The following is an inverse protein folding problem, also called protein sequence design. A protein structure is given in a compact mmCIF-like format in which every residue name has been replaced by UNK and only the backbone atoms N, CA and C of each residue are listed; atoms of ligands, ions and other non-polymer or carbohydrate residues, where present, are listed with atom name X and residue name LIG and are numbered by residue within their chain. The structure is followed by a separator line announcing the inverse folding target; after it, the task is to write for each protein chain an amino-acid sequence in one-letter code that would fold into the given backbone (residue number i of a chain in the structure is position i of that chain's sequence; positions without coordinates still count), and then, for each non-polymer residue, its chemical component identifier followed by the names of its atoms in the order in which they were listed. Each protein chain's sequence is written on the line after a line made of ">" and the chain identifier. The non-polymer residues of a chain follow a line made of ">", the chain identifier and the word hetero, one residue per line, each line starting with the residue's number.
data_IF_842992107519
#
_entry.id   IF_842992107519
#
_cell.length_a   1.000
_cell.length_b   1.000
_cell.length_c   1.000
_cell.angle_alpha   90.00
_cell.angle_beta   90.00
_cell.angle_gamma   90.00
#
_symmetry.space_group_name_H-M   'P 1'
#
loop_
_entity.id
_entity.type
_entity.pdbx_description
1 polymer ?
#
# COMPACT_ATOMS: atom_id res chain seq x y z
N UNK A 1 -22.39 21.20 8.78
CA UNK A 1 -21.25 20.77 8.01
C UNK A 1 -21.60 19.23 7.65
N UNK A 2 -22.79 19.52 7.07
CA UNK A 2 -23.30 17.74 6.50
C UNK A 2 -22.14 17.53 5.82
N UNK A 3 -21.65 15.96 6.49
CA UNK A 3 -20.55 15.10 5.87
C UNK A 3 -21.59 14.03 4.84
N UNK A 4 -21.11 14.96 3.04
CA UNK A 4 -21.79 14.26 2.46
C UNK A 4 -21.65 12.97 2.18
N UNK A 5 -21.90 11.82 2.40
CA UNK A 5 -21.38 10.56 2.18
C UNK A 5 -21.59 9.78 0.95
N UNK A 6 -20.98 10.12 0.14
CA UNK A 6 -21.35 9.43 -1.57
C UNK A 6 -21.54 7.90 -2.03
N UNK A 7 -22.43 7.48 -1.54
CA UNK A 7 -22.43 5.77 -1.61
C UNK A 7 -23.22 4.89 -3.12
N UNK A 8 -21.84 4.60 -3.92
CA UNK A 8 -22.05 3.92 -4.90
C UNK A 8 -21.89 2.52 -4.98
N UNK A 9 -22.84 1.77 -6.05
CA UNK A 9 -23.06 0.66 -5.42
C UNK A 9 -23.38 0.01 -7.31
N UNK A 10 -22.28 -1.29 -7.60
CA UNK A 10 -22.82 -2.13 -8.82
C UNK A 10 -22.06 -1.26 -10.29
N UNK A 11 -21.46 -0.05 -9.78
CA UNK A 11 -21.23 0.53 -10.78
C UNK A 11 -20.31 -0.05 -11.65
N UNK A 12 -19.64 0.54 -13.19
CA UNK A 12 -18.91 -0.23 -14.10
C UNK A 12 -17.65 0.71 -13.88
N UNK A 13 -18.13 2.31 -13.95
CA UNK A 13 -16.60 3.21 -13.65
C UNK A 13 -17.20 4.48 -12.65
N UNK A 14 -16.35 5.13 -12.12
CA UNK A 14 -16.85 6.17 -11.37
C UNK A 14 -15.66 7.16 -11.07
N UNK A 15 -15.92 8.36 -11.48
CA UNK A 15 -14.86 9.55 -11.19
C UNK A 15 -15.48 10.57 -10.36
N UNK A 16 -14.67 10.74 -9.56
CA UNK A 16 -15.33 11.80 -8.73
C UNK A 16 -13.73 12.64 -8.05
N UNK A 17 -14.43 13.98 -8.24
CA UNK A 17 -13.82 15.56 -7.37
C UNK A 17 -13.91 15.99 -6.46
N UNK A 18 -13.30 16.51 -5.53
CA UNK A 18 -13.95 17.56 -4.30
C UNK A 18 -14.77 16.79 -3.65
N UNK A 19 -14.49 15.50 -3.04
CA UNK A 19 -15.45 15.05 -2.19
C UNK A 19 -15.20 14.72 -0.78
N UNK A 20 -16.29 15.18 0.19
CA UNK A 20 -15.36 14.77 1.39
C UNK A 20 -15.46 12.93 1.92
N UNK A 21 -16.49 12.60 1.47
CA UNK A 21 -16.22 11.22 1.88
C UNK A 21 -17.31 10.26 0.64
N UNK A 22 -16.79 9.16 0.49
CA UNK A 22 -17.29 8.19 -0.54
C UNK A 22 -17.09 6.69 -0.10
N UNK A 23 -17.79 6.10 -0.59
CA UNK A 23 -18.11 4.42 -0.28
C UNK A 23 -18.10 3.96 -1.29
N UNK A 24 -17.63 2.68 -1.94
CA UNK A 24 -17.66 2.19 -3.50
C UNK A 24 -18.25 0.61 -2.97
N UNK A 25 -18.63 0.26 -3.26
CA UNK A 25 -19.08 -1.65 -3.62
C UNK A 25 -19.16 -2.38 -4.64
N UNK A 26 -18.87 -3.17 -4.84
CA UNK A 26 -19.03 -4.20 -6.15
C UNK A 26 -18.71 -2.90 -7.29
N UNK A 27 -17.56 -2.60 -7.68
CA UNK A 27 -17.50 -1.36 -8.57
C UNK A 27 -16.55 -1.78 -9.47
N UNK A 28 -16.53 -1.78 -11.03
CA UNK A 28 -15.06 -2.03 -11.47
C UNK A 28 -14.47 -0.89 -11.86
N UNK A 29 -14.60 0.18 -12.14
CA UNK A 29 -13.05 1.23 -11.99
C UNK A 29 -13.84 2.29 -11.37
N UNK A 30 -12.45 2.64 -10.28
CA UNK A 30 -12.66 3.95 -9.68
C UNK A 30 -12.10 5.32 -9.60
N UNK A 31 -11.81 6.51 -9.95
CA UNK A 31 -10.79 7.26 -9.75
C UNK A 31 -10.65 8.16 -9.57
N UNK A 32 -10.45 9.06 -8.36
CA UNK A 32 -10.97 9.85 -7.11
C UNK A 32 -9.22 10.89 -6.85
N UNK A 33 -9.69 11.94 -7.07
CA UNK A 33 -9.18 13.62 -6.96
C UNK A 33 -9.42 13.89 -5.88
N UNK A 34 -8.64 14.38 -4.65
CA UNK A 34 -8.71 15.62 -3.73
C UNK A 34 -10.07 15.06 -3.17
N UNK A 35 -9.81 14.21 -2.26
CA UNK A 35 -10.90 13.41 -1.13
C UNK A 35 -10.40 13.09 -0.27
N UNK A 36 -10.90 13.62 1.28
CA UNK A 36 -10.90 13.30 2.75
C UNK A 36 -10.73 11.83 3.08
N UNK A 37 -12.21 11.14 2.59
CA UNK A 37 -11.97 10.06 2.91
C UNK A 37 -12.74 8.75 1.84
N UNK A 38 -12.35 7.73 1.55
CA UNK A 38 -12.80 6.63 0.82
C UNK A 38 -12.86 4.99 1.80
N UNK A 39 -14.22 4.58 0.93
CA UNK A 39 -13.94 2.95 1.23
C UNK A 39 -14.50 2.29 -0.32
N UNK A 40 -13.53 1.21 -0.52
CA UNK A 40 -13.97 0.01 -1.49
C UNK A 40 -14.00 -1.04 -1.07
N UNK A 41 -15.03 -1.66 -1.66
CA UNK A 41 -15.38 -2.98 -1.13
C UNK A 41 -15.77 -3.87 -2.64
N UNK A 42 -15.07 -4.90 -2.46
CA UNK A 42 -15.20 -5.74 -3.85
C UNK A 42 -15.13 -4.83 -4.93
N UNK A 43 -13.61 -3.89 -5.07
CA UNK A 43 -13.48 -3.05 -6.28
C UNK A 43 -12.71 -3.61 -7.26
N UNK A 44 -12.51 -3.63 -9.00
CA UNK A 44 -11.81 -3.70 -9.72
C UNK A 44 -10.33 -3.43 -10.06
N UNK A 45 -10.46 -1.88 -10.40
CA UNK A 45 -9.69 -0.76 -10.04
C UNK A 45 -9.68 0.38 -9.55
N UNK A 46 -8.16 0.86 -8.76
CA UNK A 46 -9.01 2.20 -7.82
C UNK A 46 -7.76 3.52 -8.02
N UNK A 47 -7.84 4.30 -8.11
CA UNK A 47 -6.86 5.26 -8.50
C UNK A 47 -7.44 6.57 -7.26
N UNK A 48 -6.10 6.82 -6.96
CA UNK A 48 -6.77 8.03 -6.01
C UNK A 48 -5.19 8.76 -6.31
N UNK A 49 -5.20 9.92 -5.87
CA UNK A 49 -4.88 10.91 -5.79
C UNK A 49 -4.89 12.19 -5.10
N UNK A 50 -4.30 12.59 -4.19
CA UNK A 50 -4.51 13.80 -3.22
C UNK A 50 -5.53 13.41 -2.11
N UNK A 51 -5.56 12.22 -1.40
CA UNK A 51 -6.67 11.92 -0.48
C UNK A 51 -5.87 11.80 1.34
N UNK A 52 -6.85 12.20 2.15
CA UNK A 52 -6.28 11.83 3.21
C UNK A 52 -5.94 10.28 3.85
N UNK A 53 -7.03 9.88 3.77
CA UNK A 53 -7.33 8.32 4.31
C UNK A 53 -8.17 7.43 3.20
N UNK A 54 -7.74 5.97 2.90
CA UNK A 54 -8.46 4.84 2.16
C UNK A 54 -8.32 4.11 2.57
N UNK A 55 -9.58 3.05 2.47
CA UNK A 55 -9.73 1.70 2.57
C UNK A 55 -10.35 0.79 1.78
N UNK A 56 -9.29 -0.21 1.63
CA UNK A 56 -9.76 -1.39 0.82
C UNK A 56 -9.96 -2.35 0.84
N UNK A 57 -10.76 -3.49 0.51
CA UNK A 57 -11.37 -4.70 1.26
C UNK A 57 -11.81 -5.39 -0.28
N UNK A 58 -10.69 -6.50 -0.48
CA UNK A 58 -11.33 -7.61 -1.97
C UNK A 58 -11.43 -6.30 -2.93
N UNK A 59 -10.00 -6.25 -3.39
CA UNK A 59 -9.97 -5.06 -4.33
C UNK A 59 -8.63 -5.23 -5.66
N UNK A 60 -9.08 -6.03 -6.76
CA UNK A 60 -8.22 -5.92 -7.98
C UNK A 60 -6.91 -5.37 -7.75
N UNK A 61 -6.68 -4.27 -8.40
CA UNK A 61 -5.71 -3.48 -8.27
C UNK A 61 -6.09 -2.28 -7.72
N UNK A 62 -4.77 -1.27 -6.52
CA UNK A 62 -5.23 0.02 -6.42
C UNK A 62 -3.39 1.12 -6.19
N UNK A 63 -4.34 2.23 -7.34
CA UNK A 63 -3.15 2.53 -7.56
C UNK A 63 -2.90 4.26 -6.65
N UNK A 64 -2.33 4.62 -5.93
CA UNK A 64 -2.22 5.82 -4.76
C UNK A 64 -1.42 6.52 -5.12
N UNK A 65 -1.73 7.95 -5.27
CA UNK A 65 -0.50 8.83 -4.79
C UNK A 65 -1.01 9.86 -3.79
N UNK A 66 -0.18 10.77 -3.12
CA UNK A 66 0.16 11.20 -1.85
C UNK A 66 -1.14 11.51 -1.13
N UNK A 67 -1.10 10.22 -0.43
CA UNK A 67 -2.22 9.79 0.45
C UNK A 67 -1.47 9.95 1.67
N UNK A 68 -1.90 10.25 2.88
CA UNK A 68 -1.73 10.62 4.11
C UNK A 68 -1.61 9.02 4.75
N UNK A 69 -2.88 8.63 4.59
CA UNK A 69 -3.17 7.05 5.27
C UNK A 69 -3.99 6.17 4.18
N UNK A 70 -3.48 4.90 4.10
CA UNK A 70 -3.96 3.99 3.75
C UNK A 70 -3.88 2.33 4.32
N UNK A 71 -4.70 1.55 3.93
CA UNK A 71 -5.28 0.34 4.62
C UNK A 71 -5.73 -0.51 3.15
N UNK A 72 -5.09 -1.77 3.07
CA UNK A 72 -5.46 -3.04 2.21
C UNK A 72 -5.74 -4.18 3.03
N UNK A 73 -6.57 -4.87 2.64
CA UNK A 73 -7.35 -5.99 3.15
C UNK A 73 -7.48 -7.52 1.99
N UNK A 74 -7.17 -8.03 1.28
CA UNK A 74 -7.37 -8.92 0.59
C UNK A 74 -7.29 -8.15 -0.91
N UNK A 75 -5.84 -7.53 -1.37
CA UNK A 75 -6.06 -7.00 -2.18
C UNK A 75 -5.03 -7.57 -3.37
N UNK A 76 -5.37 -8.04 -4.30
CA UNK A 76 -4.00 -8.43 -5.53
C UNK A 76 -3.00 -7.62 -5.40
N UNK A 77 -3.34 -6.26 -6.73
CA UNK A 77 -1.76 -5.36 -6.73
C UNK A 77 -1.64 -3.87 -5.39
N UNK A 78 -0.86 -3.68 -5.09
CA UNK A 78 -1.13 -1.89 -4.54
C UNK A 78 0.29 -1.04 -4.99
N UNK A 79 0.14 -0.34 -5.49
CA UNK A 79 1.42 0.67 -5.88
C UNK A 79 1.06 1.69 -5.07
N UNK A 80 1.95 2.21 -4.62
CA UNK A 80 1.63 3.33 -3.43
C UNK A 80 2.88 4.60 -3.85
N UNK A 81 2.82 5.83 -3.62
CA UNK A 81 3.62 6.44 -3.88
C UNK A 81 3.46 7.56 -3.33
N UNK A 82 4.54 8.08 -2.54
CA UNK A 82 4.77 9.95 -1.40
C UNK A 82 3.47 9.85 -0.58
N UNK A 83 3.37 8.61 0.58
CA UNK A 83 2.44 7.82 1.83
C UNK A 83 3.09 7.87 2.97
N UNK A 84 2.87 8.96 3.60
CA UNK A 84 2.99 8.86 5.14
C UNK A 84 2.43 7.01 5.99
N UNK A 85 1.59 6.72 6.03
CA UNK A 85 1.36 4.78 6.58
C UNK A 85 0.68 4.79 5.69
N UNK A 86 1.18 2.94 5.37
CA UNK A 86 0.56 1.99 4.73
C UNK A 86 0.23 0.50 5.54
N UNK A 87 -0.76 -0.04 5.69
CA UNK A 87 -1.08 -1.19 6.25
C UNK A 87 -1.79 -2.71 5.57
N UNK A 88 -1.22 -2.92 5.15
CA UNK A 88 -1.30 -4.74 4.41
C UNK A 88 -1.80 -5.50 4.67
N UNK A 89 -2.61 -6.35 4.63
CA UNK A 89 -3.20 -8.09 4.80
C UNK A 89 -3.67 -8.61 4.14
N UNK A 90 -3.24 -9.69 3.79
CA UNK A 90 -3.24 -10.75 2.62
C UNK A 90 -3.35 -9.73 1.47
N UNK A 91 -2.37 -9.37 1.00
CA UNK A 91 -2.06 -8.67 -0.46
C UNK A 91 -0.98 -9.34 -1.44
N UNK A 92 -1.18 -9.46 -2.35
CA UNK A 92 -0.97 -10.40 -3.76
C UNK A 92 0.79 -9.29 -3.56
N UNK A 93 0.37 -8.24 -4.65
CA UNK A 93 2.13 -7.94 -4.92
C UNK A 93 1.93 -6.20 -4.34
N UNK A 94 3.17 -5.75 -3.41
CA UNK A 94 3.05 -4.16 -3.17
C UNK A 94 4.22 -3.35 -3.47
N UNK A 95 4.21 -2.36 -4.57
CA UNK A 95 5.07 -1.68 -4.70
C UNK A 95 5.03 -0.15 -3.83
N UNK A 96 6.02 -0.12 -2.99
CA UNK A 96 5.91 1.70 -2.63
C UNK A 96 7.42 2.12 -2.30
N UNK A 97 7.14 3.39 -2.51
CA UNK A 97 7.84 4.56 -3.46
C UNK A 97 7.69 6.16 -2.21
N UNK A 98 9.00 6.14 -1.80
CA UNK A 98 8.53 7.26 -0.63
C UNK A 98 7.43 7.28 0.29
N UNK A 99 7.77 6.19 1.27
CA UNK A 99 6.76 5.63 2.33
C UNK A 99 7.42 6.47 3.93
N UNK A 100 6.91 6.23 4.77
CA UNK A 100 7.38 7.03 5.56
C UNK A 100 7.19 5.83 7.04
N UNK A 101 6.04 5.14 7.11
CA UNK A 101 5.62 3.98 7.46
C UNK A 101 4.85 2.83 6.47
N UNK A 102 5.32 1.57 6.60
CA UNK A 102 4.48 0.66 5.71
C UNK A 102 4.10 -0.89 7.40
N UNK A 103 3.03 -1.61 6.86
CA UNK A 103 3.23 -2.90 7.79
C UNK A 103 2.23 -3.97 6.69
N UNK A 104 3.11 -5.08 7.00
CA UNK A 104 2.57 -6.18 5.65
C UNK A 104 2.66 -7.74 6.79
N UNK A 105 1.31 -8.25 6.43
CA UNK A 105 0.95 -9.14 6.68
C UNK A 105 0.30 -10.37 5.62
N UNK A 106 1.05 -11.47 5.71
CA UNK A 106 0.32 -12.18 4.77
C UNK A 106 0.67 -11.64 3.16
N UNK A 107 1.92 -11.08 3.09
CA UNK A 107 1.71 -10.41 1.57
C UNK A 107 2.28 -11.21 0.79
N UNK A 108 2.16 -10.88 -0.71
CA UNK A 108 3.14 -12.15 -1.89
C UNK A 108 4.80 -11.63 -1.86
N UNK A 109 4.77 -10.94 -2.99
CA UNK A 109 6.08 -9.88 -3.26
C UNK A 109 5.97 -8.50 -2.77
N UNK A 110 6.57 -7.85 -2.77
CA UNK A 110 7.43 -6.80 -1.75
C UNK A 110 8.64 -5.66 -2.29
N UNK A 111 7.86 -5.07 -3.05
CA UNK A 111 9.33 -4.02 -3.38
C UNK A 111 8.91 -2.55 -2.99
N UNK A 112 9.87 -1.96 -2.32
CA UNK A 112 10.16 -0.87 -1.16
C UNK A 112 11.32 -0.25 -1.64
N UNK A 113 11.09 1.13 -1.96
CA UNK A 113 12.17 2.38 -2.13
C UNK A 113 11.88 2.98 -1.53
N UNK A 114 13.16 4.11 -0.78
CA UNK A 114 13.07 4.99 0.03
C UNK A 114 12.06 4.69 1.11
N UNK A 115 12.14 3.85 1.91
CA UNK A 115 10.99 3.78 3.42
C UNK A 115 11.73 4.15 4.64
N UNK A 116 11.02 5.16 5.19
CA UNK A 116 11.83 5.50 6.56
C UNK A 116 11.56 4.32 7.42
N UNK A 117 10.54 3.55 7.56
CA UNK A 117 10.43 2.12 8.57
C UNK A 117 9.62 1.06 8.04
N UNK A 118 9.37 -0.02 7.91
CA UNK A 118 8.95 -0.86 7.41
C UNK A 118 8.72 -2.49 8.46
N UNK A 119 7.65 -2.90 8.71
CA UNK A 119 7.21 -4.51 9.25
C UNK A 119 6.58 -5.67 8.83
N UNK A 120 7.07 -6.66 8.44
CA UNK A 120 6.95 -7.66 7.83
C UNK A 120 6.36 -9.02 8.60
N UNK A 121 5.40 -9.71 8.30
CA UNK A 121 4.95 -10.95 8.85
C UNK A 121 4.50 -11.60 8.29
N UNK A 122 5.07 -13.16 7.84
CA UNK A 122 4.26 -13.87 6.79
C UNK A 122 4.42 -13.36 5.52
N UNK A 123 4.86 -12.71 4.95
CA UNK A 123 5.46 -12.47 3.88
C UNK A 123 6.06 -13.48 2.42
N UNK A 124 6.07 -13.27 1.11
CA UNK A 124 6.87 -13.79 0.65
C UNK A 124 8.36 -13.16 0.11
N UNK A 125 8.43 -12.94 -0.84
CA UNK A 125 9.81 -12.39 -1.39
C UNK A 125 9.85 -10.92 -0.95
N UNK A 126 10.93 -10.11 -0.76
CA UNK A 126 10.83 -8.52 -0.24
C UNK A 126 12.23 -7.80 -0.91
N UNK A 127 12.06 -6.97 -1.55
CA UNK A 127 13.32 -6.20 -2.32
C UNK A 127 13.68 -4.85 -1.14
N UNK A 128 14.21 -4.40 -0.87
CA UNK A 128 14.37 -3.16 0.05
C UNK A 128 15.61 -2.61 -0.25
N UNK A 129 15.58 -1.34 -1.19
CA UNK A 129 16.26 -0.40 -1.23
C UNK A 129 16.11 1.37 -0.32
N UNK A 130 17.15 1.64 0.18
CA UNK A 130 17.53 2.74 0.94
C UNK A 130 16.38 2.70 2.02
N UNK A 131 16.36 1.56 2.80
CA UNK A 131 15.15 1.91 4.45
C UNK A 131 16.44 2.12 5.37
N UNK A 132 15.41 2.55 6.10
CA UNK A 132 16.10 3.29 7.43
C UNK A 132 15.49 2.33 8.60
N UNK A 133 14.48 1.71 8.54
CA UNK A 133 14.61 0.47 9.00
C UNK A 133 13.36 -0.57 9.18
N UNK A 134 13.89 -1.97 9.37
CA UNK A 134 13.18 -2.88 9.01
C UNK A 134 12.83 -4.09 10.17
N UNK A 135 11.72 -4.69 10.16
CA UNK A 135 11.71 -6.07 11.02
C UNK A 135 10.81 -6.78 10.21
N UNK A 136 11.53 -7.97 10.69
CA UNK A 136 11.32 -9.39 9.41
C UNK A 136 10.85 -10.63 10.37
N UNK A 137 9.67 -11.04 10.01
CA UNK A 137 8.87 -12.72 11.19
C UNK A 137 8.04 -12.76 10.03
N UNK A 138 8.93 -14.35 10.00
CA UNK A 138 8.65 -15.80 9.04
C UNK A 138 8.53 -15.29 8.00
N UNK A 139 9.45 -14.29 7.19
CA UNK A 139 8.88 -14.03 5.95
C UNK A 139 10.12 -14.98 4.72
N UNK A 140 10.00 -15.18 3.40
CA UNK A 140 10.40 -15.91 2.76
C UNK A 140 12.20 -15.27 2.59
N UNK A 141 12.54 -14.83 1.20
CA UNK A 141 13.80 -14.38 0.84
C UNK A 141 13.69 -12.58 0.49
N UNK A 142 14.37 -12.11 2.14
CA UNK A 142 14.33 -10.50 2.17
C UNK A 142 16.01 -10.05 1.35
N UNK A 143 15.96 -9.22 0.53
CA UNK A 143 17.27 -8.76 0.48
C UNK A 143 17.25 -6.87 0.62
N UNK A 144 17.74 -6.67 1.53
CA UNK A 144 18.07 -5.13 1.75
C UNK A 144 19.02 -4.92 1.34
N UNK A 145 19.54 -4.23 0.28
CA UNK A 145 19.85 -3.23 -0.08
C UNK A 145 20.32 -1.59 -0.18
N UNK A 146 20.95 -1.33 1.07
CA UNK A 146 21.35 0.01 2.32
C UNK A 146 20.68 0.17 3.12
N UNK A 147 21.14 -0.03 4.35
CA UNK A 147 20.92 0.29 5.47
C UNK A 147 21.57 1.56 6.37
N UNK A 148 20.80 2.74 6.77
CA UNK A 148 21.72 3.72 7.19
C UNK A 148 22.16 3.06 9.07
N UNK A 149 21.73 2.07 9.28
CA UNK A 149 21.97 1.81 10.77
C UNK A 149 21.58 -0.06 11.15
N UNK A 150 23.26 -0.20 11.37
CA UNK A 150 23.11 -1.75 11.46
C UNK A 150 22.75 -2.78 12.84
N UNK A 151 21.69 -1.99 13.36
CA UNK A 151 20.97 -2.50 14.21
C UNK A 151 20.01 -3.48 14.68
N UNK A 152 19.72 -3.98 13.85
CA UNK A 152 18.63 -4.87 13.69
C UNK A 152 18.38 -5.82 11.99
N UNK A 153 19.83 -6.41 12.51
CA UNK A 153 20.10 -7.66 11.01
C UNK A 153 20.47 -9.29 12.23
N UNK A 154 19.23 -9.86 12.01
CA UNK A 154 19.37 -10.98 12.56
C UNK A 154 20.06 -12.18 11.58
N UNK A 155 19.80 -11.82 9.66
CA UNK A 155 20.66 -12.24 9.03
C UNK A 155 21.12 -10.70 7.83
N UNK A 156 22.54 -11.02 8.06
CA UNK A 156 23.23 -10.83 6.85
C UNK A 156 22.95 -10.50 5.65
N UNK A 157 23.12 -9.48 4.58
CA UNK A 157 22.74 -9.56 2.94
C UNK A 157 23.90 -10.49 2.84
N UNK A 158 23.88 -11.54 1.88
CA UNK A 158 25.41 -12.03 0.93
C UNK A 158 25.61 -10.76 0.13
N UNK A 159 26.81 -11.10 -0.09
CA UNK A 159 27.38 -9.72 -1.03
C UNK A 159 26.58 -10.04 -2.71
N UNK A 160 26.11 -8.70 -2.93
CA UNK A 160 25.93 -8.69 -4.38
C UNK A 160 26.72 -8.91 -5.15
N UNK A 161 26.87 -9.79 -6.10
CA UNK A 161 28.38 -10.42 -7.38
C UNK A 161 27.46 -9.40 -8.45
N UNK A 162 27.93 -8.54 -8.63
CA UNK A 162 27.54 -7.96 -9.64
C UNK A 162 28.53 -8.65 -10.95
N UNK A 163 27.94 -9.03 -11.95
CA UNK A 163 28.54 -9.22 -13.09
C UNK A 163 28.40 -8.67 -14.09
#
# INVERSE_FOLDING_TARGET
>A
MLLHISCFRNCGECILLHISSSVFRNCGESMLLHISSSVFRNCGECTLLHISSSVFRNCGESMLLHISSSVFRNCGECILLHISSSVFRNCGECILLHISSSVFRNCGECILLHISSSVFRNCGECTLLHISSSVFRNCGECMPCYTSHPLSLTRMCPPVKIQ
#
